data_IF_006917357020
#
_entry.id   IF_006917357020
#
_cell.length_a   1.000
_cell.length_b   1.000
_cell.length_c   1.000
_cell.angle_alpha   90.00
_cell.angle_beta   90.00
_cell.angle_gamma   90.00
#
_symmetry.space_group_name_H-M   'P 1'
#
loop_
_entity.id
_entity.type
_entity.pdbx_description
1 polymer ?
#
# COMPACT_ATOMS: atom_id res chain seq x y z
N UNK A 1 10.94 -8.91 65.95
CA UNK A 1 9.87 -10.47 65.65
C UNK A 1 9.24 -9.92 64.15
N UNK A 2 10.09 -10.41 63.17
CA UNK A 2 9.89 -10.15 61.59
C UNK A 2 9.43 -11.37 61.59
N UNK A 3 8.06 -11.56 61.25
CA UNK A 3 7.20 -12.73 60.31
C UNK A 3 8.04 -12.74 58.72
N UNK A 4 8.63 -13.96 58.41
CA UNK A 4 8.71 -14.15 57.25
C UNK A 4 7.66 -14.71 56.12
N UNK A 5 6.91 -13.83 55.19
CA UNK A 5 6.57 -14.27 54.32
C UNK A 5 7.01 -15.18 53.00
N UNK A 6 6.84 -16.97 53.45
CA UNK A 6 7.27 -17.43 52.38
C UNK A 6 6.48 -16.91 50.78
N UNK A 7 7.65 -16.80 49.68
CA UNK A 7 6.87 -16.53 48.48
C UNK A 7 7.11 -18.42 48.32
N UNK A 8 6.20 -19.03 47.84
CA UNK A 8 6.43 -20.13 46.87
C UNK A 8 6.29 -19.98 45.41
N UNK A 9 7.74 -20.29 45.13
CA UNK A 9 8.13 -20.14 43.50
C UNK A 9 7.30 -21.22 42.97
N UNK A 10 6.72 -21.15 42.52
CA UNK A 10 5.77 -22.15 41.29
C UNK A 10 6.53 -22.18 40.29
N UNK A 11 7.19 -23.22 40.01
CA UNK A 11 8.04 -23.61 38.54
C UNK A 11 6.81 -24.32 38.00
N UNK A 12 6.48 -23.28 36.84
CA UNK A 12 5.42 -23.67 35.71
C UNK A 12 6.28 -24.57 34.49
N UNK A 13 6.57 -26.20 34.76
CA UNK A 13 7.48 -26.14 33.70
C UNK A 13 5.76 -26.89 32.90
N UNK A 14 5.86 -25.85 31.67
CA UNK A 14 5.45 -26.26 30.25
C UNK A 14 5.76 -27.24 29.54
N UNK A 15 6.13 -28.51 29.54
CA UNK A 15 6.67 -29.49 28.71
C UNK A 15 6.21 -29.70 27.64
N UNK A 16 6.90 -28.20 26.25
CA UNK A 16 6.71 -28.28 25.26
C UNK A 16 6.46 -29.64 24.24
N UNK A 17 5.91 -30.64 24.54
CA UNK A 17 6.15 -31.64 23.46
C UNK A 17 4.56 -31.39 22.27
N UNK A 18 5.81 -30.03 21.36
CA UNK A 18 4.63 -29.87 20.50
C UNK A 18 5.47 -28.54 19.39
N UNK A 19 7.21 -29.15 19.45
CA UNK A 19 8.12 -28.91 18.09
C UNK A 19 8.28 -29.46 16.64
N UNK A 20 7.41 -30.74 16.68
CA UNK A 20 7.54 -31.57 15.79
C UNK A 20 6.83 -31.22 13.97
N UNK A 21 6.19 -29.76 14.00
CA UNK A 21 5.67 -29.65 12.60
C UNK A 21 5.49 -28.05 12.42
N UNK A 22 6.80 -26.92 12.27
CA UNK A 22 7.16 -26.15 11.98
C UNK A 22 8.12 -26.63 10.68
N UNK A 23 7.85 -28.62 10.08
CA UNK A 23 8.67 -28.34 9.19
C UNK A 23 8.51 -28.06 7.61
N UNK A 24 9.28 -27.49 7.04
CA UNK A 24 9.14 -26.58 5.75
C UNK A 24 8.34 -25.54 5.46
N UNK A 25 8.60 -24.45 5.52
CA UNK A 25 8.63 -23.52 4.97
C UNK A 25 9.28 -23.94 3.32
N UNK A 26 8.99 -23.99 2.41
CA UNK A 26 9.46 -24.52 1.17
C UNK A 26 10.53 -23.45 1.04
N UNK A 27 12.03 -24.09 1.05
CA UNK A 27 13.35 -23.28 0.75
C UNK A 27 13.09 -22.31 -0.13
N UNK A 28 13.59 -20.91 0.12
CA UNK A 28 13.88 -19.89 -0.79
C UNK A 28 13.91 -20.30 -1.99
N UNK A 29 13.65 -19.88 -3.46
CA UNK A 29 14.49 -20.41 -5.10
C UNK A 29 15.58 -19.43 -5.24
N UNK A 30 16.46 -20.55 -5.39
CA UNK A 30 17.92 -19.40 -5.85
C UNK A 30 17.35 -19.04 -7.02
N UNK A 31 18.79 -17.38 -7.10
CA UNK A 31 18.42 -17.04 -8.11
C UNK A 31 18.95 -17.51 -9.50
N UNK A 32 19.20 -18.67 -9.56
CA UNK A 32 19.45 -20.04 -10.70
C UNK A 32 18.02 -20.48 -10.94
N UNK A 33 17.09 -21.50 -10.19
CA UNK A 33 15.68 -21.20 -10.21
C UNK A 33 15.15 -20.29 -10.49
N UNK A 34 14.89 -19.30 -10.31
CA UNK A 34 13.76 -17.87 -10.42
C UNK A 34 14.50 -17.50 -12.05
N UNK A 35 15.62 -17.49 -12.61
CA UNK A 35 16.12 -17.77 -14.01
C UNK A 35 14.92 -18.67 -15.15
N UNK A 36 15.59 -19.60 -14.55
CA UNK A 36 15.36 -21.35 -15.29
C UNK A 36 14.22 -21.56 -15.26
N UNK A 37 13.65 -21.57 -14.01
CA UNK A 37 11.56 -21.73 -14.10
C UNK A 37 10.90 -20.36 -14.49
N UNK A 38 11.36 -19.32 -14.81
CA UNK A 38 10.59 -17.94 -14.74
C UNK A 38 9.85 -18.07 -13.81
N UNK A 39 10.40 -17.35 -13.01
CA UNK A 39 9.50 -17.54 -11.44
C UNK A 39 9.09 -15.88 -11.16
N UNK A 40 10.29 -15.70 -11.75
CA UNK A 40 9.70 -14.14 -11.55
C UNK A 40 8.54 -13.12 -12.44
N UNK A 41 8.11 -14.46 -13.10
CA UNK A 41 6.75 -13.94 -14.44
C UNK A 41 5.23 -13.91 -13.23
N UNK A 42 5.87 -14.70 -12.33
CA UNK A 42 4.22 -14.68 -11.10
C UNK A 42 4.82 -13.77 -10.04
N UNK A 43 6.01 -12.96 -9.67
CA UNK A 43 6.38 -12.24 -9.24
C UNK A 43 5.59 -10.88 -10.17
N UNK A 44 5.23 -10.95 -11.20
CA UNK A 44 4.89 -9.58 -11.54
C UNK A 44 5.89 -8.96 -13.13
N UNK A 45 7.09 -9.34 -13.02
CA UNK A 45 7.87 -9.04 -13.89
C UNK A 45 7.81 -9.86 -15.40
N UNK A 46 7.83 -8.92 -16.34
CA UNK A 46 7.98 -9.75 -17.83
C UNK A 46 9.36 -9.78 -18.22
N UNK A 47 9.61 -10.86 -18.93
CA UNK A 47 11.12 -11.46 -19.28
C UNK A 47 11.87 -10.15 -19.68
N UNK A 48 11.55 -9.27 -20.54
CA UNK A 48 12.05 -8.17 -20.70
C UNK A 48 12.25 -6.88 -19.31
N UNK A 49 11.36 -6.56 -18.34
CA UNK A 49 11.93 -6.29 -17.51
C UNK A 49 12.70 -6.89 -16.49
N UNK A 50 12.92 -8.42 -15.89
CA UNK A 50 13.67 -9.29 -15.54
C UNK A 50 15.03 -8.95 -15.91
N UNK A 51 15.13 -9.29 -17.61
CA UNK A 51 16.58 -8.99 -18.07
C UNK A 51 16.96 -8.12 -17.78
N UNK A 52 16.46 -6.06 -17.84
CA UNK A 52 16.59 -5.12 -17.22
C UNK A 52 17.07 -5.35 -16.01
N UNK A 53 16.84 -6.05 -14.95
CA UNK A 53 16.48 -6.30 -13.74
C UNK A 53 18.45 -6.57 -14.08
N UNK A 54 18.50 -7.83 -14.35
CA UNK A 54 20.25 -8.20 -14.39
C UNK A 54 20.80 -7.65 -15.42
N UNK A 55 20.86 -7.03 -15.94
CA UNK A 55 21.59 -5.96 -16.54
C UNK A 55 21.81 -4.55 -15.51
N UNK A 56 20.89 -4.36 -14.82
CA UNK A 56 21.56 -3.35 -13.84
C UNK A 56 21.88 -3.77 -12.70
N UNK A 57 21.51 -5.23 -12.20
CA UNK A 57 22.44 -5.26 -11.05
C UNK A 57 23.82 -5.84 -11.69
N UNK A 58 23.85 -6.41 -12.64
CA UNK A 58 25.25 -7.15 -13.28
C UNK A 58 25.54 -8.28 -13.14
N UNK A 59 24.05 -8.98 -12.17
CA UNK A 59 24.23 -10.64 -11.47
C UNK A 59 22.34 -11.11 -11.84
N UNK A 60 22.08 -12.07 -11.85
CA UNK A 60 20.62 -12.09 -11.59
C UNK A 60 20.77 -11.80 -9.74
N UNK A 61 19.08 -11.32 -9.72
CA UNK A 61 18.36 -11.00 -8.45
C UNK A 61 18.57 -12.29 -7.95
N UNK A 62 18.29 -12.17 -6.44
CA UNK A 62 17.76 -13.35 -5.62
C UNK A 62 15.93 -12.93 -5.38
N UNK A 63 15.41 -13.75 -4.61
CA UNK A 63 14.19 -13.75 -4.53
C UNK A 63 13.57 -13.03 -3.98
N UNK A 64 14.19 -12.15 -2.95
CA UNK A 64 13.51 -11.16 -2.45
C UNK A 64 13.63 -9.58 -3.64
N UNK A 65 14.93 -9.53 -3.86
CA UNK A 65 15.23 -8.34 -5.04
C UNK A 65 14.19 -8.44 -6.38
N UNK A 66 14.09 -9.98 -6.67
CA UNK A 66 13.00 -10.23 -7.67
C UNK A 66 11.46 -9.79 -7.00
N UNK A 67 11.08 -10.11 -6.03
CA UNK A 67 10.16 -9.46 -5.66
C UNK A 67 9.78 -7.76 -5.42
N UNK A 68 10.40 -7.44 -5.25
CA UNK A 68 11.33 -5.63 -4.79
C UNK A 68 10.62 -5.26 -6.11
N UNK A 69 11.57 -5.48 -7.07
CA UNK A 69 11.36 -5.24 -8.25
C UNK A 69 9.92 -5.05 -8.73
N UNK A 70 9.37 -6.36 -9.11
CA UNK A 70 8.02 -6.91 -9.28
C UNK A 70 6.89 -5.83 -8.75
N UNK A 71 6.91 -5.49 -7.19
CA UNK A 71 6.31 -4.88 -7.32
C UNK A 71 6.59 -3.33 -7.59
N UNK A 72 7.94 -2.69 -7.27
CA UNK A 72 7.98 -1.15 -7.81
C UNK A 72 7.95 -1.29 -9.13
N UNK A 73 7.73 -1.85 -10.37
CA UNK A 73 7.87 -1.76 -11.43
C UNK A 73 6.50 -2.64 -11.76
N UNK A 74 5.20 -2.77 -11.14
CA UNK A 74 3.73 -2.77 -11.70
C UNK A 74 3.25 -1.67 -12.54
N UNK A 75 2.15 -1.43 -12.85
CA UNK A 75 1.58 -0.35 -13.19
C UNK A 75 1.76 0.64 -12.36
N UNK A 76 -0.03 0.15 -10.67
CA UNK A 76 0.50 0.67 -9.51
C UNK A 76 1.15 1.76 -9.37
N UNK A 77 2.35 1.31 -8.97
CA UNK A 77 3.69 1.94 -8.25
C UNK A 77 4.63 2.79 -9.87
N UNK A 78 4.41 2.04 -11.09
CA UNK A 78 5.85 3.14 -12.00
C UNK A 78 4.75 3.85 -12.62
N UNK A 79 3.56 4.01 -12.91
CA UNK A 79 2.78 4.59 -14.03
C UNK A 79 3.36 4.21 -15.16
N UNK A 80 3.76 3.25 -15.79
CA UNK A 80 4.03 3.15 -17.09
C UNK A 80 3.47 3.57 -18.03
N UNK A 81 2.02 3.28 -18.17
CA UNK A 81 1.26 3.34 -19.54
C UNK A 81 0.86 4.80 -19.02
N UNK A 82 0.91 5.60 -18.46
CA UNK A 82 0.14 6.59 -17.81
C UNK A 82 1.24 7.45 -17.81
N UNK A 83 2.35 7.89 -17.25
CA UNK A 83 3.37 8.55 -17.13
C UNK A 83 3.95 9.51 -18.74
N UNK A 84 3.85 8.98 -19.72
CA UNK A 84 3.97 9.84 -21.09
C UNK A 84 3.17 10.36 -20.94
N UNK A 85 2.14 10.33 -20.89
CA UNK A 85 0.91 11.24 -21.32
C UNK A 85 0.58 12.22 -19.92
N UNK A 86 0.82 12.18 -18.83
CA UNK A 86 0.62 12.73 -17.47
C UNK A 86 1.43 13.73 -17.69
N UNK A 87 2.99 14.13 -18.26
CA UNK A 87 3.90 14.51 -18.28
C UNK A 87 3.33 15.97 -19.52
N UNK A 88 2.66 15.71 -20.18
CA UNK A 88 1.76 16.84 -21.30
C UNK A 88 1.26 17.45 -20.46
N UNK A 89 1.05 17.28 -19.06
CA UNK A 89 -0.05 18.53 -18.63
C UNK A 89 0.72 19.60 -17.51
N UNK A 90 0.62 21.14 -18.06
CA UNK A 90 1.02 21.82 -16.99
C UNK A 90 1.03 21.99 -15.72
N UNK A 91 2.22 22.04 -15.30
CA UNK A 91 2.51 21.86 -13.77
C UNK A 91 3.11 23.09 -13.06
N UNK A 92 3.25 24.07 -13.69
CA UNK A 92 3.55 24.93 -13.04
C UNK A 92 2.84 26.51 -13.14
N UNK A 93 2.61 27.02 -12.36
CA UNK A 93 1.73 28.63 -12.14
C UNK A 93 2.41 29.09 -10.59
N UNK A 94 1.67 30.76 -10.60
CA UNK A 94 2.63 31.28 -9.67
C UNK A 94 1.80 30.86 -8.16
N UNK A 95 0.77 30.40 -8.12
CA UNK A 95 0.28 30.08 -7.01
C UNK A 95 0.90 28.82 -6.30
N UNK A 96 1.35 28.35 -7.54
CA UNK A 96 1.85 26.42 -7.10
C UNK A 96 3.52 26.52 -6.44
N UNK A 97 3.41 26.36 -5.24
CA UNK A 97 4.04 25.72 -3.66
C UNK A 97 4.98 24.69 -4.33
N UNK A 98 4.17 23.07 -4.53
CA UNK A 98 4.44 22.26 -5.16
C UNK A 98 3.66 21.56 -5.74
N UNK A 99 4.12 21.27 -6.91
CA UNK A 99 3.71 20.60 -8.07
C UNK A 99 3.82 18.91 -7.82
N UNK A 100 3.67 18.03 -9.05
CA UNK A 100 4.01 16.55 -8.95
C UNK A 100 5.13 16.03 -8.28
N UNK A 101 5.48 15.14 -7.76
CA UNK A 101 6.95 15.03 -7.58
C UNK A 101 7.02 14.31 -5.79
N UNK A 102 5.86 14.94 -5.12
CA UNK A 102 6.37 15.15 -3.73
C UNK A 102 4.27 14.24 -3.30
N UNK A 103 3.95 13.51 -2.49
CA UNK A 103 3.28 13.08 -1.48
C UNK A 103 1.71 13.68 -2.10
N UNK A 104 1.57 15.26 -1.47
CA UNK A 104 0.77 16.29 -2.64
C UNK A 104 0.98 17.42 -3.31
N UNK A 105 0.46 17.67 -4.05
CA UNK A 105 0.70 18.92 -4.07
C UNK A 105 -0.08 20.17 -3.44
N UNK A 106 0.89 21.64 -3.53
CA UNK A 106 0.38 22.64 -2.87
C UNK A 106 0.26 23.72 -3.22
N UNK A 107 -0.99 24.20 -3.18
CA UNK A 107 -1.48 26.05 -4.02
C UNK A 107 -0.86 27.34 -2.76
N UNK A 108 -0.50 28.22 -2.74
CA UNK A 108 -0.92 29.16 -2.30
C UNK A 108 -1.89 30.27 -2.37
N UNK A 109 -2.67 30.35 -0.92
CA UNK A 109 -3.80 31.03 -1.07
C UNK A 109 -3.73 32.75 -0.72
N UNK A 110 -2.66 32.76 -0.36
CA UNK A 110 -2.08 33.74 0.48
C UNK A 110 -2.31 34.03 1.89
N UNK A 111 -1.65 35.35 2.52
CA UNK A 111 -1.70 35.52 3.51
C UNK A 111 -1.01 35.03 4.63
N UNK A 112 -0.03 34.26 4.05
CA UNK A 112 0.53 33.40 4.61
C UNK A 112 -0.16 31.60 4.81
N UNK A 113 -1.17 31.74 3.99
CA UNK A 113 -2.11 30.55 3.84
C UNK A 113 -1.62 29.32 2.78
N UNK A 114 -1.70 28.08 2.59
CA UNK A 114 -1.38 27.19 1.81
C UNK A 114 -2.74 26.18 2.01
N UNK A 115 -2.94 25.50 1.22
CA UNK A 115 -3.33 24.54 0.96
C UNK A 115 -2.61 23.24 -0.12
N UNK A 116 -2.73 22.26 1.23
CA UNK A 116 -2.23 20.94 0.68
C UNK A 116 -3.58 19.84 -0.03
N UNK A 117 -3.08 19.27 -1.49
CA UNK A 117 -4.45 18.47 -1.83
C UNK A 117 -4.23 16.96 -2.39
N UNK A 118 -4.95 16.31 -2.75
CA UNK A 118 -4.20 14.81 -3.27
C UNK A 118 -5.74 14.12 -3.82
N UNK A 119 -5.88 13.43 -4.53
CA UNK A 119 -6.49 12.26 -5.18
C UNK A 119 -6.06 11.26 -5.30
N UNK A 120 -7.01 10.05 -4.24
CA UNK A 120 -6.24 8.43 -4.66
C UNK A 120 -7.80 7.76 -4.88
N UNK A 121 -7.27 6.71 -5.42
CA UNK A 121 -8.50 5.41 -5.54
C UNK A 121 -8.00 4.28 -4.63
N UNK A 122 -8.50 3.54 -4.29
CA UNK A 122 -8.95 2.17 -3.94
C UNK A 122 -9.40 1.22 -3.88
N UNK A 123 -10.07 1.16 -5.29
CA UNK A 123 -11.02 0.32 -6.12
C UNK A 123 -10.73 -1.37 -5.90
N UNK A 124 -10.14 -1.71 -6.53
CA UNK A 124 -10.08 -2.93 -6.11
C UNK A 124 -10.00 -3.80 -4.81
N UNK A 125 -9.41 -3.45 -4.09
CA UNK A 125 -9.66 -3.31 -2.47
C UNK A 125 -11.23 -3.32 -2.13
N UNK A 126 -11.72 -2.32 -2.44
CA UNK A 126 -13.24 -1.82 -2.33
C UNK A 126 -14.22 -2.73 -3.27
N UNK A 127 -13.63 -3.82 -3.89
CA UNK A 127 -14.65 -4.52 -4.42
C UNK A 127 -14.70 -5.84 -3.71
N UNK A 128 -13.82 -6.25 -3.17
CA UNK A 128 -13.47 -7.25 -2.37
C UNK A 128 -14.11 -7.34 -1.51
N UNK A 129 -13.59 -6.35 -0.92
CA UNK A 129 -13.70 -5.97 0.72
C UNK A 129 -14.46 -4.41 1.26
N UNK A 130 -15.39 -4.21 0.93
CA UNK A 130 -15.93 -2.49 0.81
C UNK A 130 -15.50 -1.58 1.97
N UNK A 131 -15.36 -2.29 2.91
CA UNK A 131 -15.47 -1.34 4.29
C UNK A 131 -14.06 -1.01 4.84
N UNK A 132 -13.60 -1.81 4.86
CA UNK A 132 -11.78 -1.63 5.28
C UNK A 132 -11.08 -1.23 3.64
N UNK A 133 -11.75 -2.02 2.53
CA UNK A 133 -11.41 -1.25 1.19
C UNK A 133 -11.21 0.23 1.01
N UNK A 134 -12.34 0.95 1.43
CA UNK A 134 -12.81 2.08 1.65
C UNK A 134 -11.85 2.76 2.79
N UNK A 135 -12.14 2.41 4.38
CA UNK A 135 -11.56 3.14 5.49
C UNK A 135 -9.90 3.26 5.01
N UNK A 136 -9.29 1.78 4.25
CA UNK A 136 -7.61 2.34 4.39
C UNK A 136 -7.66 3.20 3.01
N UNK A 137 -8.37 3.70 2.40
CA UNK A 137 -8.45 4.42 1.47
C UNK A 137 -8.24 5.74 1.88
N UNK A 138 -9.53 6.58 2.51
CA UNK A 138 -9.22 7.22 3.23
C UNK A 138 -7.79 7.35 4.31
N UNK A 139 -7.35 6.04 5.10
CA UNK A 139 -6.42 6.53 5.73
C UNK A 139 -5.33 6.98 4.78
N UNK A 140 -4.90 6.36 3.75
CA UNK A 140 -3.60 6.66 2.66
C UNK A 140 -3.96 8.10 2.45
N UNK A 141 -5.11 8.89 1.97
CA UNK A 141 -5.08 9.90 1.54
C UNK A 141 -4.99 10.72 2.72
N UNK A 142 -4.96 10.87 4.10
CA UNK A 142 -4.61 11.28 5.14
C UNK A 142 -3.22 11.24 5.35
N UNK A 143 -2.77 10.15 5.02
CA UNK A 143 -1.36 10.29 5.61
C UNK A 143 -0.40 11.05 4.73
N UNK A 144 -0.79 10.80 3.26
CA UNK A 144 -0.18 11.85 2.35
C UNK A 144 -0.24 13.44 2.51
N UNK A 145 -1.00 13.72 2.86
CA UNK A 145 -1.46 15.13 3.56
C UNK A 145 -0.37 15.41 5.27
N UNK A 146 -0.49 14.97 5.63
CA UNK A 146 -0.10 14.92 6.90
C UNK A 146 1.71 14.68 6.79
N UNK A 147 2.38 14.17 5.56
CA UNK A 147 3.40 14.05 5.11
C UNK A 147 3.81 15.09 4.75
N UNK A 148 3.14 16.05 3.76
CA UNK A 148 3.39 17.45 3.64
C UNK A 148 3.34 18.35 4.76
N UNK A 149 3.04 17.82 6.30
CA UNK A 149 3.38 19.26 6.98
C UNK A 149 1.70 19.35 7.07
N UNK A 150 0.73 19.35 6.78
CA UNK A 150 -0.85 20.19 6.11
C UNK A 150 -1.82 19.41 7.79
N UNK A 151 -2.29 19.86 8.34
CA UNK A 151 -3.08 19.36 8.94
C UNK A 151 -4.44 19.15 8.18
N UNK A 152 -4.73 18.01 8.15
CA UNK A 152 -6.23 18.11 7.04
C UNK A 152 -7.34 18.48 7.76
N UNK A 153 -8.30 19.34 7.34
CA UNK A 153 -9.43 19.87 7.51
C UNK A 153 -10.47 19.42 6.53
N UNK A 154 -10.62 18.76 5.32
CA UNK A 154 -11.90 17.73 5.09
C UNK A 154 -11.19 16.95 4.12
N UNK A 155 -12.14 16.14 3.98
CA UNK A 155 -12.02 14.98 2.90
C UNK A 155 -13.01 14.94 1.67
N UNK A 156 -13.23 14.52 0.60
CA UNK A 156 -14.43 14.14 -0.13
C UNK A 156 -14.64 12.95 -0.83
N UNK A 157 -15.16 12.34 -1.31
CA UNK A 157 -15.31 10.76 -1.82
C UNK A 157 -16.03 11.09 -3.13
N UNK A 158 -15.25 10.19 -4.46
CA UNK A 158 -15.57 10.13 -5.19
C UNK A 158 -16.11 8.91 -5.67
N UNK A 159 -17.00 8.39 -5.24
CA UNK A 159 -18.13 7.26 -5.46
C UNK A 159 -18.71 7.07 -7.05
N UNK A 160 -17.92 5.69 -7.50
CA UNK A 160 -19.43 5.01 -8.90
C UNK A 160 -19.30 3.62 -8.73
N UNK A 161 -21.01 3.08 -8.72
CA UNK A 161 -21.15 2.32 -8.33
C UNK A 161 -22.02 1.60 -9.85
N UNK A 162 -22.39 0.38 -9.58
CA UNK A 162 -23.64 -0.14 -10.54
C UNK A 162 -25.23 0.48 -10.62
N UNK A 163 -25.91 0.29 -11.02
CA UNK A 163 -27.59 0.05 -10.68
C UNK A 163 -27.59 -0.35 -9.12
N UNK A 164 -28.06 0.41 -8.65
CA UNK A 164 -28.96 0.29 -7.19
C UNK A 164 -29.95 -1.11 -6.63
N UNK A 165 -30.61 -0.86 -8.02
CA UNK A 165 -31.39 -2.22 -7.78
C UNK A 165 -30.62 -3.60 -7.75
N UNK A 166 -29.63 -3.79 -7.83
CA UNK A 166 -28.58 -4.96 -7.57
C UNK A 166 -28.12 -5.12 -6.50
N UNK A 167 -28.74 -6.21 -5.28
CA UNK A 167 -28.48 -6.36 -3.98
C UNK A 167 -26.82 -6.34 -3.64
N UNK A 168 -26.08 -6.97 -4.89
CA UNK A 168 -24.56 -6.56 -4.87
C UNK A 168 -23.75 -5.25 -4.21
N UNK A 169 -25.11 -4.61 -5.59
CA UNK A 169 -24.04 -3.64 -5.73
C UNK A 169 -24.34 -2.54 -4.38
N UNK A 170 -26.42 -2.79 -4.08
CA UNK A 170 -25.67 -1.90 -2.77
C UNK A 170 -25.20 -2.50 -1.56
N UNK A 171 -24.71 -3.51 -1.34
CA UNK A 171 -23.98 -4.56 -0.30
C UNK A 171 -22.54 -3.59 -0.91
N UNK A 172 -21.99 -3.32 -2.03
CA UNK A 172 -21.02 -2.31 -2.01
C UNK A 172 -20.86 -0.92 -1.75
N UNK A 173 -22.15 -0.31 -2.23
CA UNK A 173 -22.30 1.22 -1.91
C UNK A 173 -22.51 1.41 0.06
N UNK A 174 -23.14 0.61 0.39
CA UNK A 174 -23.63 0.68 2.32
C UNK A 174 -22.17 0.64 2.27
N UNK A 175 -21.40 -0.69 2.78
CA UNK A 175 -19.78 -0.66 3.54
C UNK A 175 -19.20 0.36 2.74
N UNK A 176 -18.62 0.73 1.75
CA UNK A 176 -17.72 1.46 1.28
C UNK A 176 -18.43 2.48 2.24
N UNK A 177 -19.54 3.69 1.90
CA UNK A 177 -20.26 4.58 2.93
C UNK A 177 -19.47 4.36 4.28
N UNK A 178 -20.16 3.35 4.85
CA UNK A 178 -19.33 2.76 6.27
C UNK A 178 -18.49 2.96 6.54
N UNK A 179 -16.94 2.34 5.26
CA UNK A 179 -15.96 2.74 5.95
C UNK A 179 -15.02 4.08 5.63
N UNK A 180 -15.80 4.91 4.82
CA UNK A 180 -15.35 6.59 5.25
C UNK A 180 -16.20 7.01 6.25
N UNK A 181 -16.69 6.72 6.75
CA UNK A 181 -17.94 7.16 7.80
C UNK A 181 -17.08 6.35 9.31
N UNK A 182 -16.60 5.58 8.87
CA UNK A 182 -16.27 4.99 9.90
C UNK A 182 -14.28 5.08 10.37
N UNK A 183 -13.66 5.37 9.27
CA UNK A 183 -12.50 6.22 9.37
C UNK A 183 -12.68 7.70 9.58
N UNK A 184 -13.56 8.43 8.90
CA UNK A 184 -13.32 10.34 9.02
C UNK A 184 -13.71 10.65 10.57
N UNK A 185 -14.88 10.10 11.22
CA UNK A 185 -15.51 10.34 12.06
C UNK A 185 -14.72 9.98 13.36
#
# INVERSE_FOLDING_TARGET
MATETRRASLQVSATVEGTANLAQAAAEPTALAIAKDKLYQSLGLTDAEYQRVVAGLGRAPNYVETGIFGVLWSEHCSYKSSKPYLKQFPTTGSQVLQGPGENAGIVDLGDGTAVAFKMESHNHPSAIEPYQGAATGVGGILRDIFTMGARPIAFLDSLRFGPLEDPHTRYLFANVVAGIGGYGN
#
